data_IF_499645959812
#
_entry.id   IF_499645959812
#
_cell.length_a   1.000
_cell.length_b   1.000
_cell.length_c   1.000
_cell.angle_alpha   90.00
_cell.angle_beta   90.00
_cell.angle_gamma   90.00
#
_symmetry.space_group_name_H-M   'P 1'
#
loop_
_entity.id
_entity.type
_entity.pdbx_description
1 polymer ?
#
# COMPACT_ATOMS: atom_id res chain seq x y z
N UNK A 1 -0.61 7.07 0.24
CA UNK A 1 0.39 7.97 0.51
C UNK A 1 1.67 7.52 -0.61
N UNK A 2 2.36 6.15 -0.63
CA UNK A 2 3.94 6.01 -1.53
C UNK A 2 3.30 5.96 -2.47
N UNK A 3 2.00 5.32 -3.35
CA UNK A 3 1.78 5.66 -4.91
C UNK A 3 1.27 7.08 -5.26
N UNK A 4 0.64 7.98 -4.29
CA UNK A 4 -0.07 9.00 -4.82
C UNK A 4 -1.64 8.53 -4.89
N UNK A 5 -1.75 7.47 -3.94
CA UNK A 5 -3.12 6.77 -4.13
C UNK A 5 -4.26 7.05 -2.79
N UNK A 6 -3.77 8.37 -1.91
CA UNK A 6 -4.15 8.04 -0.65
C UNK A 6 -6.25 8.25 -0.41
N UNK A 7 -6.52 7.57 0.17
CA UNK A 7 -8.12 7.70 0.04
C UNK A 7 -8.52 8.54 1.39
N UNK A 8 -9.77 9.21 1.77
CA UNK A 8 -10.48 10.56 2.27
C UNK A 8 -9.69 10.20 4.08
N UNK A 9 -9.98 8.85 4.51
CA UNK A 9 -9.45 8.42 6.33
C UNK A 9 -8.77 7.15 5.85
N UNK A 10 -7.85 7.12 5.73
CA UNK A 10 -6.40 6.09 5.80
C UNK A 10 -5.76 6.56 7.00
N UNK A 11 -4.84 5.43 7.29
CA UNK A 11 -3.85 5.56 8.19
C UNK A 11 -2.70 6.32 7.19
N UNK A 12 -1.58 6.97 7.48
CA UNK A 12 -0.58 7.01 6.64
C UNK A 12 0.74 6.07 7.52
N UNK A 13 1.15 5.16 6.60
CA UNK A 13 2.36 4.10 6.72
C UNK A 13 3.51 4.79 6.61
N UNK A 14 4.42 5.00 7.32
CA UNK A 14 5.43 5.30 7.54
C UNK A 14 6.64 4.33 7.61
N UNK A 15 7.77 4.49 7.29
CA UNK A 15 9.26 3.36 7.73
C UNK A 15 10.20 4.78 7.86
N UNK A 16 10.43 5.04 9.28
CA UNK A 16 11.35 5.73 9.63
C UNK A 16 12.70 5.14 9.91
N UNK A 17 13.44 5.85 8.84
CA UNK A 17 15.23 5.02 8.57
C UNK A 17 15.56 6.17 9.08
N UNK A 18 17.18 6.16 9.58
CA UNK A 18 18.64 7.48 9.45
C UNK A 18 19.26 6.74 8.58
N UNK A 19 20.30 7.29 8.25
CA UNK A 19 21.47 7.31 7.59
C UNK A 19 22.44 7.31 8.78
N UNK A 20 23.10 5.62 9.13
CA UNK A 20 24.16 5.42 10.22
C UNK A 20 25.63 6.07 10.00
N UNK A 21 25.71 6.32 8.77
CA UNK A 21 27.30 6.95 8.05
C UNK A 21 27.13 8.39 7.64
N UNK A 22 25.73 8.75 7.59
CA UNK A 22 25.80 9.99 6.91
C UNK A 22 25.44 11.41 8.17
N UNK A 23 25.01 10.59 9.90
CA UNK A 23 24.41 11.53 10.52
C UNK A 23 25.87 11.56 11.29
N UNK A 24 26.48 13.00 11.74
CA UNK A 24 27.32 13.59 12.84
C UNK A 24 26.86 13.62 14.00
N UNK A 25 26.75 12.80 14.77
CA UNK A 25 25.60 12.78 15.83
C UNK A 25 26.67 12.92 17.04
N UNK A 26 26.63 14.11 17.71
CA UNK A 26 27.24 14.53 19.24
C UNK A 26 26.47 14.72 20.24
N UNK A 27 24.95 14.18 20.48
CA UNK A 27 24.81 13.66 21.82
C UNK A 27 25.29 12.39 22.50
N UNK A 28 24.53 12.80 24.03
CA UNK A 28 24.95 11.87 25.03
C UNK A 28 24.58 10.49 25.00
N UNK A 29 22.91 10.54 24.13
CA UNK A 29 22.64 9.04 24.20
C UNK A 29 23.04 8.49 22.30
N UNK A 30 22.75 7.48 22.18
CA UNK A 30 22.51 6.95 20.83
C UNK A 30 21.99 7.84 19.74
N UNK A 31 22.09 8.08 18.61
CA UNK A 31 21.55 8.44 17.62
C UNK A 31 20.00 7.92 17.04
N UNK A 32 20.03 6.24 16.97
CA UNK A 32 18.82 5.87 17.52
C UNK A 32 17.92 6.21 18.47
N UNK A 33 18.44 6.57 19.77
CA UNK A 33 17.37 6.81 20.85
C UNK A 33 17.07 8.13 20.57
N UNK A 34 17.84 9.44 19.97
CA UNK A 34 17.23 10.66 19.31
C UNK A 34 16.24 10.42 18.30
N UNK A 35 16.32 9.52 17.37
CA UNK A 35 14.93 9.47 16.22
C UNK A 35 14.14 8.61 16.54
N UNK A 36 14.47 7.85 17.70
CA UNK A 36 12.84 7.56 17.96
C UNK A 36 12.01 8.00 18.81
N UNK A 37 12.90 9.36 19.72
CA UNK A 37 11.82 10.22 20.46
C UNK A 37 11.35 11.02 19.35
N UNK A 38 12.17 11.68 18.63
CA UNK A 38 11.62 12.35 17.46
C UNK A 38 10.38 11.90 16.43
N UNK A 39 10.54 10.73 15.93
CA UNK A 39 9.38 9.82 15.04
C UNK A 39 8.18 9.78 16.35
N UNK A 40 8.46 9.09 17.58
CA UNK A 40 7.24 9.63 18.63
C UNK A 40 6.41 11.10 18.56
N UNK A 41 7.71 11.78 18.84
CA UNK A 41 6.77 13.28 19.01
C UNK A 41 6.40 13.62 17.97
N UNK A 42 6.65 13.28 16.47
CA UNK A 42 6.08 13.41 15.51
C UNK A 42 4.75 12.73 14.90
N UNK A 43 4.81 11.23 15.23
CA UNK A 43 3.18 10.58 15.51
C UNK A 43 2.65 10.99 16.33
N UNK A 44 3.02 11.93 17.57
CA UNK A 44 2.16 12.29 18.81
C UNK A 44 1.12 13.45 17.65
N UNK A 45 2.12 14.45 17.42
CA UNK A 45 1.76 15.86 16.69
C UNK A 45 0.78 15.35 16.18
N UNK A 46 0.77 14.29 14.81
CA UNK A 46 -0.18 13.89 13.92
C UNK A 46 -1.79 13.03 14.15
N UNK A 47 -1.00 12.50 15.19
CA UNK A 47 -2.44 11.42 16.02
C UNK A 47 -3.55 12.03 17.04
N UNK A 48 -2.66 13.39 17.79
CA UNK A 48 -3.20 13.65 18.94
C UNK A 48 -4.57 14.33 18.88
N UNK A 49 -5.36 14.30 19.01
CA UNK A 49 -6.84 15.10 19.17
C UNK A 49 -6.10 15.98 19.92
N UNK A 50 -7.64 16.99 19.06
CA UNK A 50 -7.25 18.86 19.59
C UNK A 50 -8.87 19.14 19.34
N UNK A 51 -8.84 20.38 20.22
CA UNK A 51 -10.44 20.36 19.57
C UNK A 51 -10.73 20.91 17.81
N UNK A 52 -9.42 21.26 17.32
CA UNK A 52 -9.64 21.18 15.92
C UNK A 52 -9.46 19.57 14.81
N UNK A 53 -9.81 18.85 15.79
CA UNK A 53 -9.43 17.54 15.38
C UNK A 53 -7.99 16.78 15.73
N UNK A 54 -8.12 15.74 14.45
CA UNK A 54 -6.65 15.26 14.56
C UNK A 54 -6.02 15.58 12.88
N UNK A 55 -4.85 15.52 12.84
CA UNK A 55 -3.75 15.28 11.72
C UNK A 55 -4.42 14.05 10.87
N UNK A 56 -3.88 13.26 11.05
CA UNK A 56 -3.33 11.88 10.23
C UNK A 56 -2.94 10.71 11.29
N UNK A 57 -3.68 9.66 11.05
CA UNK A 57 -3.55 8.72 11.89
C UNK A 57 -2.31 7.94 11.10
N UNK A 58 -1.41 7.59 12.03
CA UNK A 58 -0.05 7.12 11.24
C UNK A 58 -0.08 5.45 11.84
N UNK A 59 0.89 5.23 11.04
CA UNK A 59 1.21 3.35 11.54
C UNK A 59 2.47 2.97 10.80
N UNK A 60 2.99 2.56 11.76
CA UNK A 60 4.52 2.25 11.28
C UNK A 60 4.71 0.41 11.43
N UNK A 61 3.84 0.00 11.46
CA UNK A 61 3.86 -1.26 11.14
C UNK A 61 4.83 -2.29 10.02
N UNK A 62 4.74 -1.12 8.99
CA UNK A 62 5.51 -2.25 7.57
C UNK A 62 6.65 -2.20 7.68
N UNK A 63 7.63 -1.39 9.19
CA UNK A 63 9.15 -1.46 9.16
C UNK A 63 9.47 -2.98 9.33
N UNK A 64 10.83 -2.89 8.85
CA UNK A 64 11.29 -3.92 9.28
C UNK A 64 10.66 -5.21 10.52
N UNK A 65 9.82 -6.28 10.62
CA UNK A 65 9.76 -6.66 11.70
C UNK A 65 9.50 -5.68 13.13
N UNK A 66 8.09 -5.60 12.93
CA UNK A 66 7.94 -4.38 13.55
C UNK A 66 7.52 -5.08 15.43
N UNK A 67 7.40 -6.46 15.10
CA UNK A 67 7.51 -6.97 16.78
C UNK A 67 9.05 -6.92 17.59
N UNK A 68 10.01 -6.94 16.69
CA UNK A 68 11.22 -7.23 17.12
C UNK A 68 12.07 -5.86 16.91
N UNK A 69 11.48 -4.97 16.26
CA UNK A 69 13.03 -3.58 15.79
C UNK A 69 12.13 -2.60 15.98
N UNK A 70 12.89 -1.78 16.96
CA UNK A 70 12.73 -0.07 17.12
C UNK A 70 11.78 0.54 15.79
N UNK A 71 11.07 1.19 16.17
CA UNK A 71 10.10 2.35 15.12
C UNK A 71 11.29 3.24 14.70
N UNK A 72 12.39 2.99 14.99
CA UNK A 72 13.43 3.64 13.94
C UNK A 72 14.16 2.99 13.63
N UNK A 73 15.08 2.44 12.42
CA UNK A 73 16.19 1.42 12.09
C UNK A 73 16.85 2.31 11.03
N UNK A 74 18.25 2.15 11.63
CA UNK A 74 19.21 2.51 10.90
C UNK A 74 19.20 1.80 9.38
N UNK A 75 19.73 3.01 7.85
CA UNK A 75 19.90 2.14 6.80
C UNK A 75 20.16 0.88 6.68
N UNK A 76 21.58 0.75 6.91
CA UNK A 76 22.28 -0.42 7.57
C UNK A 76 21.25 -1.60 7.83
N UNK A 77 21.25 -1.58 8.76
CA UNK A 77 20.43 -2.82 9.18
C UNK A 77 18.92 -3.02 9.07
N UNK A 78 17.86 -2.16 8.26
CA UNK A 78 17.12 -2.16 7.15
C UNK A 78 17.67 -2.72 5.96
N UNK A 79 18.70 -2.51 5.81
CA UNK A 79 19.38 -3.26 4.46
C UNK A 79 19.61 -4.70 4.64
N UNK A 80 20.27 -4.95 5.49
CA UNK A 80 20.86 -6.39 6.03
C UNK A 80 19.81 -7.28 6.31
N UNK A 81 18.14 -6.78 7.22
CA UNK A 81 17.19 -7.70 7.73
C UNK A 81 16.17 -7.26 6.27
N UNK A 82 16.43 -6.88 5.25
CA UNK A 82 15.99 -7.42 3.80
C UNK A 82 16.51 -8.53 3.20
N UNK A 83 17.76 -8.25 2.69
CA UNK A 83 18.65 -9.24 2.20
C UNK A 83 18.51 -10.82 3.04
N UNK A 84 18.89 -10.88 4.34
CA UNK A 84 18.16 -12.05 5.26
C UNK A 84 17.53 -12.73 5.68
N UNK A 85 16.21 -11.76 6.12
CA UNK A 85 15.11 -12.17 6.28
C UNK A 85 13.70 -11.63 5.76
N UNK A 86 13.59 -11.08 5.06
CA UNK A 86 12.91 -10.10 4.46
C UNK A 86 11.62 -10.79 3.71
N UNK A 87 10.56 -10.75 3.97
CA UNK A 87 9.29 -11.26 3.85
C UNK A 87 9.15 -10.93 1.98
N UNK A 88 7.60 -12.17 1.87
CA UNK A 88 7.99 -11.81 0.39
C UNK A 88 6.42 -10.75 0.00
N UNK A 89 5.63 -10.31 1.35
CA UNK A 89 4.60 -9.41 1.23
C UNK A 89 5.56 -7.99 1.36
N UNK A 90 6.20 -8.24 1.71
CA UNK A 90 7.27 -6.69 2.03
C UNK A 90 7.88 -6.53 0.56
N UNK A 91 8.64 -7.24 -0.07
CA UNK A 91 8.35 -6.82 -1.55
C UNK A 91 7.33 -6.04 -2.47
N UNK A 92 6.27 -6.51 -2.15
CA UNK A 92 5.02 -5.80 -2.68
C UNK A 92 4.74 -4.38 -1.96
N UNK A 93 4.80 -4.64 -0.67
CA UNK A 93 4.54 -3.42 0.08
C UNK A 93 5.82 -2.57 -0.69
N UNK A 94 7.35 -2.71 -0.63
CA UNK A 94 8.21 -1.74 -0.99
C UNK A 94 8.34 -1.10 -2.56
N UNK A 95 7.47 -1.79 -3.32
CA UNK A 95 7.49 -1.34 -4.92
C UNK A 95 6.56 0.11 -4.60
N UNK A 96 5.88 0.07 -4.11
CA UNK A 96 5.15 1.60 -3.32
C UNK A 96 5.82 2.44 -2.44
N UNK A 97 6.92 2.04 -1.99
CA UNK A 97 7.79 3.29 -1.29
C UNK A 97 8.28 3.86 -1.52
N UNK A 98 8.04 5.59 -0.69
CA UNK A 98 8.82 6.63 -1.91
C UNK A 98 9.40 8.23 -0.69
N UNK A 99 10.49 8.17 -0.64
CA UNK A 99 10.89 9.19 -0.06
C UNK A 99 9.83 10.56 0.36
N UNK A 100 9.00 10.57 1.74
CA UNK A 100 8.35 11.48 1.83
C UNK A 100 8.97 12.92 2.51
N UNK A 101 9.69 12.73 3.64
CA UNK A 101 10.08 13.57 4.63
C UNK A 101 11.51 13.78 5.17
N UNK A 102 12.25 14.50 5.17
CA UNK A 102 13.66 14.36 5.52
C UNK A 102 14.74 14.51 4.53
N UNK A 103 16.23 13.94 4.37
CA UNK A 103 17.07 13.88 2.96
C UNK A 103 16.34 13.54 2.17
N UNK A 104 16.01 13.76 1.33
CA UNK A 104 15.15 12.86 0.10
C UNK A 104 16.10 12.32 -1.18
N UNK A 105 17.30 12.65 -0.88
CA UNK A 105 18.62 11.85 -1.54
C UNK A 105 19.18 10.75 -1.07
N UNK A 106 19.11 10.88 0.27
CA UNK A 106 19.93 9.96 1.13
C UNK A 106 18.11 8.76 1.00
N UNK A 107 17.09 9.08 1.17
CA UNK A 107 15.80 8.29 0.85
C UNK A 107 16.03 7.15 -0.52
N UNK A 108 16.26 8.06 -1.38
CA UNK A 108 16.52 7.66 -3.20
C UNK A 108 17.28 6.63 -3.08
N UNK A 109 18.76 7.10 -2.63
CA UNK A 109 19.64 6.39 -2.15
C UNK A 109 19.38 4.93 -1.73
N UNK A 110 19.07 4.94 -0.61
CA UNK A 110 18.55 3.55 -0.12
C UNK A 110 17.11 3.31 -0.69
N UNK A 111 15.92 3.21 -1.42
CA UNK A 111 15.63 2.94 -2.33
C UNK A 111 15.90 2.13 -3.56
N UNK A 112 16.86 3.21 -4.18
CA UNK A 112 18.23 2.18 -4.92
C UNK A 112 18.56 1.23 -4.70
N UNK A 113 19.44 1.06 -3.17
CA UNK A 113 20.15 0.02 -2.65
C UNK A 113 19.23 -1.18 -2.17
N UNK A 114 17.94 -0.87 -2.45
CA UNK A 114 16.45 -1.66 -2.09
C UNK A 114 16.30 -2.66 -3.46
N UNK A 115 16.52 -1.97 -4.76
CA UNK A 115 16.07 -2.58 -5.79
C UNK A 115 16.47 -3.97 -6.22
N UNK A 116 17.75 -4.81 -5.78
CA UNK A 116 18.28 -6.13 -5.99
C UNK A 116 16.67 -6.94 -5.04
N UNK A 117 16.53 -6.47 -3.64
CA UNK A 117 15.62 -6.87 -2.89
C UNK A 117 14.20 -7.01 -3.54
N UNK A 118 13.97 -6.10 -3.95
CA UNK A 118 12.32 -5.96 -5.00
C UNK A 118 12.26 -6.67 -6.14
N UNK A 119 13.24 -6.36 -6.85
CA UNK A 119 13.38 -6.41 -8.90
C UNK A 119 14.07 -8.25 -8.38
N UNK A 120 14.26 -8.96 -8.11
CA UNK A 120 14.47 -10.14 -8.49
C UNK A 120 14.43 -10.55 -10.03
N UNK A 121 16.05 -10.36 -10.95
CA UNK A 121 16.46 -10.54 -12.26
C UNK A 121 15.89 -12.59 -12.57
N UNK A 122 16.10 -13.30 -11.48
CA UNK A 122 16.04 -14.70 -11.68
C UNK A 122 14.73 -15.03 -10.59
N UNK A 123 13.82 -15.28 -11.51
CA UNK A 123 12.36 -16.40 -10.62
C UNK A 123 13.11 -18.15 -10.38
N UNK A 124 13.71 -17.49 -8.86
CA UNK A 124 13.85 -18.85 -8.16
C UNK A 124 12.22 -19.76 -7.58
N UNK A 125 12.70 -20.55 -7.05
CA UNK A 125 11.89 -21.32 -6.04
C UNK A 125 11.47 -20.64 -4.99
N UNK A 126 11.81 -19.81 -4.55
CA UNK A 126 11.45 -18.96 -3.40
C UNK A 126 10.91 -17.96 -4.31
N UNK A 127 11.07 -17.40 -4.69
CA UNK A 127 10.32 -16.41 -5.74
C UNK A 127 9.08 -16.66 -6.39
N UNK A 128 8.86 -17.81 -6.65
CA UNK A 128 7.82 -18.60 -6.95
C UNK A 128 6.71 -19.03 -5.67
N UNK A 129 7.27 -19.47 -5.22
CA UNK A 129 6.80 -19.17 -3.94
C UNK A 129 6.18 -17.79 -3.13
N UNK A 130 6.98 -17.19 -2.96
CA UNK A 130 6.41 -15.41 -2.66
C UNK A 130 5.07 -15.50 -3.84
N UNK A 131 5.36 -15.25 -5.04
CA UNK A 131 4.11 -14.99 -5.69
C UNK A 131 2.68 -16.00 -5.36
N UNK A 132 2.55 -17.34 -5.32
CA UNK A 132 2.03 -18.10 -4.74
C UNK A 132 1.17 -17.77 -3.28
N UNK A 133 2.19 -17.36 -2.76
CA UNK A 133 1.81 -16.71 -0.99
C UNK A 133 1.02 -15.53 -1.20
N UNK A 134 1.30 -14.32 -1.92
CA UNK A 134 0.12 -13.00 -2.01
C UNK A 134 -1.16 -13.51 -3.28
N UNK A 135 -0.84 -14.33 -3.87
CA UNK A 135 -1.71 -15.16 -4.79
C UNK A 135 -3.09 -16.05 -3.65
N UNK A 136 -2.31 -16.79 -2.66
CA UNK A 136 -3.00 -17.36 -1.68
C UNK A 136 -3.43 -16.05 -1.01
N UNK A 137 -3.49 -15.30 -0.47
CA UNK A 137 -3.93 -13.95 0.00
C UNK A 137 -5.30 -13.82 -0.72
N UNK A 138 -5.21 -13.72 -2.19
CA UNK A 138 -6.23 -13.03 -2.63
C UNK A 138 -7.62 -14.09 -2.95
N UNK A 139 -6.80 -15.39 -2.80
CA UNK A 139 -8.04 -16.61 -2.89
C UNK A 139 -8.64 -16.77 -1.56
N UNK A 140 -7.87 -16.68 -0.47
CA UNK A 140 -8.47 -16.70 1.22
C UNK A 140 -9.66 -16.25 1.29
N UNK A 141 -10.49 -15.18 -0.09
CA UNK A 141 -11.63 -14.82 0.49
C UNK A 141 -12.85 -15.69 -0.41
N UNK A 142 -12.29 -16.60 -0.63
CA UNK A 142 -13.22 -17.58 -1.41
C UNK A 142 -14.23 -18.36 -0.16
N UNK A 143 -14.55 -17.67 1.04
CA UNK A 143 -15.80 -17.83 0.99
C UNK A 143 -17.34 -17.97 0.06
N UNK A 144 -17.86 -19.25 -0.21
CA UNK A 144 -18.67 -19.12 -1.02
C UNK A 144 -20.04 -18.19 -1.06
N UNK A 145 -20.03 -17.44 -0.50
CA UNK A 145 -21.18 -15.92 -0.40
C UNK A 145 -20.91 -15.31 -1.79
N UNK A 146 -22.14 -15.18 -2.21
CA UNK A 146 -22.58 -14.49 -3.62
C UNK A 146 -22.12 -13.28 -3.34
N UNK A 147 -21.81 -12.60 -3.89
CA UNK A 147 -21.48 -10.84 -4.67
C UNK A 147 -22.47 -10.39 -4.61
N UNK A 148 -23.14 -9.51 -3.28
CA UNK A 148 -23.91 -8.98 -2.74
C UNK A 148 -23.00 -7.27 -2.65
N UNK A 149 -24.54 -6.33 -2.90
CA UNK A 149 -23.68 -4.83 -2.62
C UNK A 149 -23.87 -4.36 -0.76
N UNK A 150 -24.64 -5.17 -0.69
CA UNK A 150 -25.14 -4.71 0.74
C UNK A 150 -24.19 -5.12 1.67
N UNK A 151 -23.58 -4.85 2.64
CA UNK A 151 -22.27 -4.95 3.12
C UNK A 151 -21.02 -5.96 2.86
N UNK A 152 -21.21 -5.59 1.87
CA UNK A 152 -19.97 -6.09 0.45
C UNK A 152 -18.80 -5.13 0.95
N UNK A 153 -17.18 -5.96 1.33
CA UNK A 153 -16.40 -5.00 1.85
C UNK A 153 -15.24 -4.99 0.00
N UNK A 154 -15.75 -3.35 0.02
CA UNK A 154 -14.69 -2.92 -1.27
C UNK A 154 -13.37 -3.23 -2.00
N UNK A 155 -12.74 -3.09 -0.60
CA UNK A 155 -11.48 -3.38 -0.72
C UNK A 155 -10.66 -5.23 -0.79
N UNK A 156 -11.62 -5.69 0.21
CA UNK A 156 -11.05 -7.06 0.71
C UNK A 156 -11.97 -8.03 0.19
N UNK A 157 -12.91 -7.70 -0.17
CA UNK A 157 -14.10 -8.63 -0.65
C UNK A 157 -13.67 -8.84 -2.13
N UNK A 158 -14.15 -9.92 -2.43
CA UNK A 158 -13.96 -10.69 -4.07
C UNK A 158 -13.94 -9.56 -5.18
N UNK A 159 -12.88 -9.71 -5.80
CA UNK A 159 -12.77 -8.70 -6.71
C UNK A 159 -12.59 -7.22 -6.51
N UNK A 160 -12.25 -7.58 -5.20
CA UNK A 160 -12.36 -6.04 -4.55
C UNK A 160 -10.75 -4.68 -5.05
N UNK A 161 -11.00 -3.75 -4.73
CA UNK A 161 -9.32 -3.28 -4.91
C UNK A 161 -8.17 -3.53 -4.39
N UNK A 162 -7.68 -4.51 -3.63
CA UNK A 162 -6.48 -5.20 -3.22
C UNK A 162 -6.45 -6.39 -3.93
N UNK A 163 -7.24 -7.10 -4.52
CA UNK A 163 -7.22 -8.34 -5.69
C UNK A 163 -6.59 -7.30 -6.72
N UNK A 164 -6.99 -6.59 -7.49
CA UNK A 164 -6.20 -5.72 -8.24
C UNK A 164 -4.99 -5.13 -7.89
N UNK A 165 -5.05 -4.80 -7.14
CA UNK A 165 -3.51 -4.41 -6.56
C UNK A 165 -2.41 -5.41 -6.58
N UNK A 166 -3.39 -6.56 -6.12
CA UNK A 166 -2.14 -7.60 -5.98
C UNK A 166 -2.09 -8.54 -6.95
N UNK A 167 -2.91 -8.54 -8.13
CA UNK A 167 -1.99 -8.60 -9.31
C UNK A 167 -1.81 -8.22 -10.01
N UNK A 168 -1.34 -6.28 -10.37
CA UNK A 168 -0.42 -6.01 -10.76
C UNK A 168 0.59 -6.18 -10.37
N UNK A 169 0.91 -5.62 -9.08
CA UNK A 169 2.11 -6.29 -8.04
C UNK A 169 2.95 -7.13 -8.59
N UNK A 170 1.89 -8.99 -8.77
CA UNK A 170 2.50 -10.15 -8.75
C UNK A 170 3.14 -10.00 -10.22
N UNK A 171 2.27 -9.32 -10.74
CA UNK A 171 2.83 -9.16 -12.04
C UNK A 171 4.51 -8.09 -12.36
N UNK A 172 4.09 -6.95 -11.83
CA UNK A 172 5.09 -6.61 -11.90
C UNK A 172 6.46 -7.51 -10.66
N UNK A 173 6.35 -8.12 -10.06
CA UNK A 173 7.33 -9.06 -9.24
C UNK A 173 7.76 -9.72 -9.98
N UNK A 174 7.20 -10.51 -10.97
CA UNK A 174 7.82 -11.73 -12.06
C UNK A 174 8.44 -10.89 -13.04
N UNK A 175 8.40 -9.81 -13.60
CA UNK A 175 8.94 -9.46 -14.81
C UNK A 175 10.03 -7.88 -14.65
N UNK A 176 9.43 -7.16 -13.45
CA UNK A 176 10.14 -5.90 -13.14
C UNK A 176 11.48 -6.25 -12.74
N UNK A 177 11.99 -7.43 -12.40
CA UNK A 177 14.06 -7.57 -12.17
C UNK A 177 14.40 -7.14 -13.85
N UNK A 178 13.47 -7.68 -15.04
CA UNK A 178 14.22 -7.65 -16.46
C UNK A 178 13.49 -6.49 -16.88
N UNK A 179 12.39 -6.21 -16.35
CA UNK A 179 12.11 -4.71 -17.51
C UNK A 179 11.69 -4.08 -16.31
N UNK A 180 12.85 -3.04 -16.15
CA UNK A 180 12.43 -1.70 -15.14
C UNK A 180 11.24 -0.74 -15.79
N UNK A 181 10.94 -0.15 -16.53
CA UNK A 181 9.54 0.13 -17.13
C UNK A 181 8.52 -0.02 -16.42
N UNK A 182 8.16 -1.28 -15.92
CA UNK A 182 7.26 -1.92 -15.21
C UNK A 182 6.94 -1.49 -14.00
N UNK A 183 7.94 -0.97 -13.03
CA UNK A 183 8.30 -0.36 -12.02
C UNK A 183 7.36 0.40 -11.21
N UNK A 184 6.42 0.82 -12.10
CA UNK A 184 5.52 1.58 -11.44
C UNK A 184 5.03 1.62 -10.22
N UNK A 185 4.64 2.65 -9.11
CA UNK A 185 4.86 2.53 -8.13
C UNK A 185 2.99 2.35 -7.36
N UNK A 186 2.12 3.09 -8.40
CA UNK A 186 0.82 3.09 -8.74
C UNK A 186 0.19 1.90 -9.28
N UNK A 187 -0.83 1.75 -9.09
CA UNK A 187 -1.89 0.17 -9.31
C UNK A 187 -2.01 0.83 -11.39
N UNK A 188 -2.92 1.63 -11.87
CA UNK A 188 -3.41 2.26 -12.73
C UNK A 188 -1.91 2.09 -13.92
N UNK A 189 -1.08 2.90 -13.24
CA UNK A 189 0.23 3.15 -13.98
C UNK A 189 0.93 1.67 -14.43
N UNK A 190 1.13 0.88 -13.29
CA UNK A 190 1.29 -0.37 -13.30
C UNK A 190 0.64 -1.54 -14.15
N UNK A 191 -0.80 -1.12 -14.70
CA UNK A 191 -1.42 -1.80 -15.85
C UNK A 191 -0.82 -1.70 -16.90
N UNK A 192 -1.20 -0.45 -17.01
CA UNK A 192 -0.68 0.58 -18.34
C UNK A 192 0.73 -0.09 -18.60
N UNK A 193 1.50 -0.34 -17.92
CA UNK A 193 2.76 -0.61 -18.27
C UNK A 193 3.15 -1.68 -18.48
N UNK A 194 2.30 -2.83 -18.00
CA UNK A 194 2.46 -4.15 -17.83
C UNK A 194 1.60 -4.68 -19.57
N UNK A 195 0.21 -3.91 -19.74
CA UNK A 195 -0.35 -4.12 -20.97
C UNK A 195 0.76 -3.75 -22.41
N UNK A 196 1.75 -2.46 -21.99
CA UNK A 196 2.47 -2.09 -23.15
C UNK A 196 3.36 -2.90 -23.61
N UNK A 197 4.10 -3.58 -22.00
CA UNK A 197 4.80 -4.39 -22.42
C UNK A 197 4.22 -6.15 -23.21
N UNK A 198 3.20 -6.44 -22.83
CA UNK A 198 2.76 -7.55 -23.67
C UNK A 198 2.28 -8.49 -22.39
N UNK A 199 2.43 -8.02 -21.25
CA UNK A 199 2.21 -8.74 -19.91
C UNK A 199 0.84 -9.48 -19.57
N UNK A 200 0.09 -8.41 -19.91
CA UNK A 200 -1.23 -8.62 -19.29
C UNK A 200 -2.24 -8.12 -20.94
N UNK A 201 -3.17 -8.77 -21.15
CA UNK A 201 -4.23 -8.47 -22.58
C UNK A 201 -4.40 -6.59 -22.45
N UNK A 202 -4.50 -6.32 -23.34
CA UNK A 202 -5.05 -4.96 -23.48
C UNK A 202 -6.34 -4.74 -22.91
N UNK A 203 -7.74 -5.15 -22.97
CA UNK A 203 -8.82 -5.39 -22.79
C UNK A 203 -8.84 -5.30 -21.18
N UNK A 204 -8.22 -6.28 -20.42
CA UNK A 204 -7.61 -7.01 -18.94
C UNK A 204 -7.56 -5.81 -18.60
N UNK A 205 -6.13 -4.85 -19.00
CA UNK A 205 -6.02 -3.42 -18.61
C UNK A 205 -6.87 -2.77 -18.38
N UNK A 206 -7.76 -2.16 -19.42
CA UNK A 206 -8.80 -1.42 -19.42
C UNK A 206 -10.01 -1.62 -18.16
N UNK A 207 -10.47 -3.11 -17.91
CA UNK A 207 -11.80 -3.37 -17.78
C UNK A 207 -10.44 -3.12 -16.03
N UNK A 208 -9.86 -3.74 -15.36
CA UNK A 208 -9.04 -3.75 -14.37
C UNK A 208 -9.30 -2.08 -13.96
N UNK A 209 -8.48 -1.56 -15.06
CA UNK A 209 -8.50 0.32 -14.45
C UNK A 209 -9.93 0.51 -14.55
N UNK A 210 -11.03 0.59 -15.10
CA UNK A 210 -11.96 0.64 -15.07
C UNK A 210 -12.93 0.70 -13.68
N UNK A 211 -12.70 -0.68 -13.35
CA UNK A 211 -12.81 -0.98 -11.64
C UNK A 211 -12.43 -0.50 -10.94
N UNK A 212 -11.10 -0.66 -10.72
CA UNK A 212 -9.93 0.11 -9.82
C UNK A 212 -10.62 1.68 -9.68
N UNK A 213 -10.59 2.35 -10.63
CA UNK A 213 -10.95 4.06 -10.50
C UNK A 213 -12.41 4.15 -9.64
N UNK A 214 -13.58 3.51 -10.02
CA UNK A 214 -14.52 2.99 -9.63
C UNK A 214 -14.83 2.61 -8.81
N UNK A 215 -14.00 1.17 -7.70
CA UNK A 215 -14.49 0.98 -6.25
C UNK A 215 -13.07 2.19 -5.16
N UNK A 216 -12.11 2.74 -5.85
CA UNK A 216 -11.32 4.01 -5.18
C UNK A 216 -12.29 4.93 -5.16
N UNK A 217 -13.44 5.80 -6.12
CA UNK A 217 -14.09 6.42 -5.83
C UNK A 217 -14.98 5.97 -5.05
N UNK A 218 -15.49 4.72 -4.84
CA UNK A 218 -16.58 4.36 -3.82
C UNK A 218 -16.09 4.12 -2.48
N UNK A 219 -14.87 4.03 -2.67
CA UNK A 219 -14.09 3.96 -0.77
C UNK A 219 -14.40 5.22 -1.04
N UNK A 220 -14.15 6.18 -1.40
CA UNK A 220 -13.94 7.33 -0.67
C UNK A 220 -15.01 7.88 -0.49
N UNK A 221 -16.02 7.97 -1.27
CA UNK A 221 -17.56 8.22 -1.16
C UNK A 221 -17.82 7.48 0.13
N UNK A 222 -18.23 6.06 0.59
CA UNK A 222 -18.05 5.70 2.01
C UNK A 222 -17.42 6.04 2.82
N UNK A 223 -15.89 6.26 2.92
CA UNK A 223 -15.90 7.35 4.20
C UNK A 223 -15.98 8.75 4.18
N UNK A 224 -16.43 9.51 3.23
CA UNK A 224 -17.12 10.59 3.66
C UNK A 224 -18.30 10.73 4.20
N UNK A 225 -19.07 9.97 3.93
CA UNK A 225 -20.45 10.24 4.77
C UNK A 225 -20.46 10.61 5.85
N UNK A 226 -19.97 9.52 7.03
CA UNK A 226 -19.08 9.83 8.35
C UNK A 226 -18.04 9.86 8.49
N UNK A 227 -17.03 10.44 7.76
CA UNK A 227 -15.63 10.81 7.51
C UNK A 227 -14.99 9.53 8.84
N UNK A 228 -15.37 7.94 8.37
CA UNK A 228 -14.75 6.70 9.10
C UNK A 228 -13.87 6.13 8.01
N UNK A 229 -13.09 5.68 9.05
CA UNK A 229 -12.03 4.65 8.21
C UNK A 229 -13.05 3.05 7.41
N UNK A 230 -14.05 3.22 6.45
CA UNK A 230 -14.87 2.15 6.38
C UNK A 230 -14.83 2.12 4.98
N UNK A 231 -14.38 0.46 4.57
CA UNK A 231 -14.38 -0.44 3.22
C UNK A 231 -15.56 -0.99 3.13
N UNK A 232 -17.12 -1.29 4.08
CA UNK A 232 -17.87 -1.89 4.06
C UNK A 232 -19.08 -0.92 3.13
N UNK A 233 -19.91 -1.34 2.38
CA UNK A 233 -21.07 -1.20 1.79
C UNK A 233 -22.47 -1.42 2.87
N UNK A 234 -23.25 -0.46 3.02
CA UNK A 234 -24.27 -0.39 4.11
C UNK A 234 -24.96 -1.56 3.67
N UNK A 235 -25.46 -2.10 5.18
CA UNK A 235 -26.15 -3.45 5.20
C UNK A 235 -27.77 -3.24 4.59
N UNK A 236 -28.18 -1.84 4.70
CA UNK A 236 -29.90 -1.86 4.24
C UNK A 236 -29.97 -0.99 3.02
N UNK A 237 -31.00 -1.06 2.08
CA UNK A 237 -31.43 -0.63 0.65
C UNK A 237 -31.10 0.93 0.70
N UNK A 238 -31.38 1.44 1.68
CA UNK A 238 -31.90 2.66 1.84
C UNK A 238 -30.50 3.46 2.30
N UNK A 239 -29.25 2.83 2.63
CA UNK A 239 -27.76 2.89 2.94
C UNK A 239 -27.27 2.80 1.65
N UNK A 240 -27.67 2.10 0.57
CA UNK A 240 -26.99 1.80 -0.72
C UNK A 240 -27.40 2.85 -1.80
N UNK A 241 -28.96 3.19 -1.48
CA UNK A 241 -29.65 4.25 -2.45
C UNK A 241 -29.16 5.59 -2.22
N UNK A 242 -28.76 5.53 -0.96
CA UNK A 242 -28.13 6.94 -0.45
C UNK A 242 -26.57 7.10 -0.94
N UNK A 243 -26.25 6.44 -0.82
CA UNK A 243 -24.64 5.89 -1.61
C UNK A 243 -24.53 6.35 -3.27
N UNK A 244 -25.69 4.95 -3.96
CA UNK A 244 -25.96 5.39 -5.55
C UNK A 244 -25.84 6.47 -5.76
N UNK A 245 -27.26 7.61 -5.38
CA UNK A 245 -27.47 9.07 -5.32
C UNK A 245 -25.58 9.62 -4.95
N UNK A 246 -25.15 9.59 -4.02
CA UNK A 246 -23.89 10.58 -3.73
C UNK A 246 -23.07 9.94 -5.07
N UNK A 247 -22.78 8.89 -5.38
CA UNK A 247 -21.68 8.30 -6.84
C UNK A 247 -22.31 8.92 -8.28
N UNK A 248 -23.42 9.71 -8.03
CA UNK A 248 -23.84 10.27 -9.23
C UNK A 248 -24.47 9.28 -10.27
N UNK A 249 -25.20 8.43 -9.39
CA UNK A 249 -26.36 7.49 -10.39
C UNK A 249 -28.11 8.34 -10.34
N UNK A 250 -27.94 7.86 -11.39
CA UNK A 250 -29.95 8.42 -11.63
C UNK A 250 -30.68 7.46 -10.73
N UNK A 251 -30.47 6.17 -10.84
CA UNK A 251 -31.15 5.06 -10.32
C UNK A 251 -30.21 4.19 -10.18
N UNK A 252 -30.76 3.52 -8.85
CA UNK A 252 -29.99 2.55 -7.80
C UNK A 252 -29.57 0.75 -8.62
N UNK A 253 -30.26 0.62 -9.79
CA UNK A 253 -30.48 -0.25 -10.48
C UNK A 253 -29.39 -0.52 -11.32
N UNK A 254 -28.85 0.63 -11.85
CA UNK A 254 -27.63 0.98 -12.61
C UNK A 254 -26.74 0.84 -11.45
N UNK A 255 -26.51 1.02 -10.75
CA UNK A 255 -25.19 1.14 -9.29
C UNK A 255 -25.08 -0.16 -9.31
N UNK A 256 -25.92 -1.08 -8.85
CA UNK A 256 -26.11 -2.55 -8.79
C UNK A 256 -25.68 -3.69 -9.62
#
# INVERSE_FOLDING_TARGET
MGANELNYSSDVDLIALYDDEGVPYIGKKSAQDCFIRLIRDLVKMLQQPTRDGYVLRTDLRLRPDPGVTPIVISMSAAEQYYESLGQNWERAAMIKARPVAGDLVAGAGFLKRMQPFIWRRNLDYAAIADIRSIMRRIHRHESDDDIRVEGQNVKLGRGGIRDIEFFAQTQQLIAGGREPNLRHSTTVGALDALARGGWIDNIAAVELTEAYEFLRQLEHRLQMILDEQTQTMPKGAEGVAHLACFMGFPEETLFR
#
